data_IF_891128411342
#
_entry.id   IF_891128411342
#
_cell.length_a   1.000
_cell.length_b   1.000
_cell.length_c   1.000
_cell.angle_alpha   90.00
_cell.angle_beta   90.00
_cell.angle_gamma   90.00
#
_symmetry.space_group_name_H-M   'P 1'
#
loop_
_entity.id
_entity.type
_entity.pdbx_description
1 polymer ?
#
# COMPACT_ATOMS: atom_id res chain seq x y z
N UNK A 1 6.42 -28.82 88.80
CA UNK A 1 6.49 -29.69 88.23
C UNK A 1 5.05 -29.78 86.99
N UNK A 2 5.37 -30.26 85.73
CA UNK A 2 4.62 -30.11 84.74
C UNK A 2 4.63 -28.96 83.65
N UNK A 3 5.55 -29.20 83.06
CA UNK A 3 5.49 -29.41 81.17
C UNK A 3 4.39 -29.05 80.73
N UNK A 4 4.93 -28.08 79.71
CA UNK A 4 5.60 -28.14 77.81
C UNK A 4 4.38 -28.16 77.06
N UNK A 5 2.55 -27.81 77.07
CA UNK A 5 1.70 -27.63 75.88
C UNK A 5 1.69 -26.01 76.31
N UNK A 6 2.05 -25.24 74.74
CA UNK A 6 1.37 -25.31 73.60
C UNK A 6 1.85 -24.18 72.79
N UNK A 7 2.68 -23.96 72.53
CA UNK A 7 3.91 -23.16 71.58
C UNK A 7 3.83 -24.14 70.39
N UNK A 8 3.02 -24.72 69.69
CA UNK A 8 3.28 -25.32 68.66
C UNK A 8 2.52 -25.00 67.54
N UNK A 9 2.20 -23.05 67.18
CA UNK A 9 1.15 -22.61 66.49
C UNK A 9 2.29 -21.45 65.77
N UNK A 10 3.30 -21.80 65.31
CA UNK A 10 4.23 -20.72 64.67
C UNK A 10 4.61 -21.60 63.43
N UNK A 11 4.26 -21.44 62.13
CA UNK A 11 4.89 -21.48 61.15
C UNK A 11 4.44 -22.58 60.08
N UNK A 12 3.05 -21.34 59.37
CA UNK A 12 2.68 -21.63 57.79
C UNK A 12 3.45 -20.33 57.01
N UNK A 13 4.55 -20.25 57.09
CA UNK A 13 5.18 -19.56 56.03
C UNK A 13 6.42 -20.17 55.37
N UNK A 14 6.24 -21.08 54.44
CA UNK A 14 6.88 -21.05 53.17
C UNK A 14 6.63 -21.89 51.57
N UNK A 15 5.79 -22.36 51.85
CA UNK A 15 4.82 -23.06 50.68
C UNK A 15 4.30 -22.77 49.43
N UNK A 16 4.38 -21.13 49.57
CA UNK A 16 3.75 -20.14 48.78
C UNK A 16 4.74 -20.20 47.38
N UNK A 17 5.94 -19.51 47.59
CA UNK A 17 7.34 -18.93 46.34
C UNK A 17 7.40 -20.09 45.29
N UNK A 18 7.37 -21.57 45.53
CA UNK A 18 7.88 -22.50 45.07
C UNK A 18 6.73 -22.77 43.52
N UNK A 19 5.25 -22.50 44.13
CA UNK A 19 4.45 -22.36 43.34
C UNK A 19 4.19 -21.37 41.99
N UNK A 20 4.62 -20.18 42.74
CA UNK A 20 4.13 -18.76 41.49
C UNK A 20 5.56 -19.05 40.44
N UNK A 21 7.26 -19.78 41.25
CA UNK A 21 7.84 -19.62 39.93
C UNK A 21 7.63 -20.64 38.62
N UNK A 22 6.59 -21.69 39.44
CA UNK A 22 6.20 -22.69 38.52
C UNK A 22 5.15 -22.15 37.61
N UNK A 23 4.16 -21.42 38.10
CA UNK A 23 3.15 -20.84 37.55
C UNK A 23 3.27 -19.94 36.49
N UNK A 24 4.83 -19.14 37.07
CA UNK A 24 5.35 -18.22 35.67
C UNK A 24 6.24 -19.00 34.65
N UNK A 25 6.55 -19.90 35.27
CA UNK A 25 7.32 -20.75 33.98
C UNK A 25 6.29 -21.09 32.90
N UNK A 26 5.09 -22.08 33.24
CA UNK A 26 4.23 -22.48 32.70
C UNK A 26 3.25 -21.26 31.77
N UNK A 27 3.13 -20.43 32.09
CA UNK A 27 3.05 -19.17 31.56
C UNK A 27 3.35 -18.74 30.14
N UNK A 28 4.47 -18.71 30.68
CA UNK A 28 5.80 -18.30 29.86
C UNK A 28 5.95 -18.96 28.57
N UNK A 29 6.08 -19.99 28.55
CA UNK A 29 6.21 -20.99 27.93
C UNK A 29 4.29 -21.59 26.79
N UNK A 30 3.20 -21.24 27.74
CA UNK A 30 2.21 -20.70 26.87
C UNK A 30 2.09 -19.59 26.13
N UNK A 31 2.79 -18.79 26.47
CA UNK A 31 3.22 -17.33 25.22
C UNK A 31 3.37 -17.59 24.57
N UNK A 32 5.18 -18.17 24.76
CA UNK A 32 5.73 -18.53 23.49
C UNK A 32 5.33 -19.58 22.25
N UNK A 33 4.15 -20.13 22.93
CA UNK A 33 3.74 -21.44 22.10
C UNK A 33 2.87 -20.82 21.45
N UNK A 34 1.89 -19.46 21.82
CA UNK A 34 1.00 -18.84 21.04
C UNK A 34 1.61 -18.00 19.93
N UNK A 35 2.52 -16.95 20.39
CA UNK A 35 3.37 -16.46 19.43
C UNK A 35 4.08 -17.37 18.64
N UNK A 36 4.41 -18.70 18.61
CA UNK A 36 4.89 -19.46 17.79
C UNK A 36 4.23 -20.04 17.01
N UNK A 37 2.57 -20.15 17.29
CA UNK A 37 1.54 -20.65 16.63
C UNK A 37 1.36 -19.58 15.40
N UNK A 38 1.02 -18.27 16.43
CA UNK A 38 0.78 -16.93 15.03
C UNK A 38 1.61 -16.96 14.29
N UNK A 39 3.33 -16.31 14.51
CA UNK A 39 3.95 -16.35 13.42
C UNK A 39 4.46 -17.63 11.99
N UNK A 40 3.57 -18.68 12.82
CA UNK A 40 3.94 -20.05 11.27
C UNK A 40 2.85 -19.48 10.94
N UNK A 41 1.18 -19.38 11.52
CA UNK A 41 0.46 -19.27 11.11
C UNK A 41 0.69 -17.99 9.82
N UNK A 42 1.27 -16.77 10.31
CA UNK A 42 1.49 -16.17 9.24
C UNK A 42 2.64 -16.02 8.09
N UNK A 43 3.55 -17.16 8.20
CA UNK A 43 4.09 -18.12 6.93
C UNK A 43 3.60 -18.96 6.35
N UNK A 44 2.76 -19.94 6.68
CA UNK A 44 1.62 -20.11 5.74
C UNK A 44 0.98 -19.42 5.34
N UNK A 45 0.70 -18.41 5.61
CA UNK A 45 -0.17 -17.30 4.01
C UNK A 45 0.60 -16.89 3.10
N UNK A 46 1.73 -17.00 2.99
CA UNK A 46 2.48 -16.47 2.02
C UNK A 46 2.70 -17.64 0.63
N UNK A 47 1.98 -18.48 0.54
CA UNK A 47 2.40 -19.25 -0.50
C UNK A 47 1.04 -19.51 -1.84
N UNK A 48 0.18 -18.85 -1.51
CA UNK A 48 -0.99 -18.54 -1.81
C UNK A 48 -1.13 -17.16 -2.82
N UNK A 49 -0.60 -16.32 -1.58
CA UNK A 49 -0.80 -15.12 -1.92
C UNK A 49 0.39 -14.57 -3.28
N UNK A 50 1.54 -15.67 -3.12
CA UNK A 50 2.77 -15.06 -4.04
C UNK A 50 1.86 -15.46 -5.58
N UNK A 51 1.33 -16.85 -5.56
CA UNK A 51 0.81 -17.78 -7.24
C UNK A 51 -0.14 -16.12 -7.48
N UNK A 52 -0.63 -15.80 -7.16
CA UNK A 52 -1.79 -14.54 -7.46
C UNK A 52 -0.90 -13.63 -7.65
N UNK A 53 0.31 -12.78 -6.97
CA UNK A 53 0.87 -12.11 -7.38
C UNK A 53 1.83 -12.34 -8.92
N UNK A 54 1.84 -13.35 -9.32
CA UNK A 54 2.62 -13.76 -9.86
C UNK A 54 2.06 -13.86 -11.20
N UNK A 55 0.40 -14.18 -11.30
CA UNK A 55 -0.41 -14.37 -12.03
C UNK A 55 -0.66 -12.87 -12.41
N UNK A 56 -0.99 -11.86 -11.98
CA UNK A 56 -0.74 -10.40 -11.83
C UNK A 56 -0.08 -10.20 -12.57
N UNK A 57 0.99 -10.06 -12.12
CA UNK A 57 2.13 -10.03 -13.02
C UNK A 57 2.10 -10.44 -14.36
N UNK A 58 2.48 -11.73 -14.91
CA UNK A 58 2.02 -12.33 -16.07
C UNK A 58 1.06 -11.26 -16.57
N UNK A 59 -0.38 -11.36 -16.06
CA UNK A 59 -1.21 -10.53 -17.33
C UNK A 59 -0.84 -9.14 -17.27
N UNK A 60 -0.18 -8.28 -16.40
CA UNK A 60 -0.21 -6.84 -16.59
C UNK A 60 1.14 -7.15 -17.74
N UNK A 61 2.26 -7.82 -17.83
CA UNK A 61 3.32 -7.87 -19.45
C UNK A 61 2.64 -8.18 -19.94
N UNK A 62 1.73 -9.14 -20.20
CA UNK A 62 0.90 -9.31 -21.46
C UNK A 62 0.15 -8.40 -21.91
N UNK A 63 -0.59 -7.64 -21.10
CA UNK A 63 -1.07 -6.60 -21.61
C UNK A 63 -0.10 -5.49 -22.07
N UNK A 64 0.71 -4.95 -21.68
CA UNK A 64 1.86 -3.95 -21.99
C UNK A 64 2.09 -4.45 -23.12
N UNK A 65 2.52 -5.50 -23.55
CA UNK A 65 3.16 -5.92 -24.58
C UNK A 65 2.02 -5.85 -26.17
N UNK A 66 0.63 -6.29 -25.72
CA UNK A 66 -0.42 -5.68 -26.35
C UNK A 66 -0.58 -4.33 -26.57
N UNK A 67 -0.85 -3.90 -25.77
CA UNK A 67 -0.38 -2.22 -25.62
C UNK A 67 0.43 -1.15 -26.80
N UNK A 68 1.95 -1.77 -26.70
CA UNK A 68 3.02 -1.63 -27.45
C UNK A 68 2.93 -1.85 -28.79
N UNK A 69 2.29 -3.13 -29.34
CA UNK A 69 2.19 -3.69 -30.11
C UNK A 69 1.22 -2.54 -31.00
N UNK A 70 -0.11 -2.43 -30.60
CA UNK A 70 -1.30 -1.35 -30.58
C UNK A 70 -0.50 0.03 -31.00
N UNK A 71 0.46 0.55 -29.96
CA UNK A 71 1.08 1.47 -30.43
C UNK A 71 1.59 1.55 -31.77
N UNK A 72 2.80 0.93 -32.03
CA UNK A 72 3.13 0.62 -32.85
C UNK A 72 2.63 0.31 -34.71
N UNK A 73 1.10 -0.14 -34.42
CA UNK A 73 -0.07 -0.29 -35.67
C UNK A 73 -0.26 1.22 -35.46
N UNK A 74 -0.80 1.73 -34.59
CA UNK A 74 -1.50 3.08 -34.85
C UNK A 74 -0.14 4.08 -35.21
N UNK A 75 1.15 4.54 -35.02
CA UNK A 75 2.12 4.74 -35.22
C UNK A 75 1.87 4.61 -36.92
N UNK A 76 2.42 2.90 -37.25
CA UNK A 76 2.42 2.70 -38.70
C UNK A 76 0.83 3.28 -39.63
N UNK A 77 -0.21 3.21 -38.81
CA UNK A 77 -1.37 3.69 -39.37
C UNK A 77 -1.19 5.26 -39.48
N UNK A 78 -0.67 6.36 -38.92
CA UNK A 78 -0.40 7.60 -38.30
C UNK A 78 0.45 8.05 -39.33
N UNK A 79 0.93 7.10 -39.81
CA UNK A 79 2.51 7.41 -40.90
C UNK A 79 2.33 8.56 -42.23
N UNK A 80 2.79 9.75 -42.03
CA UNK A 80 2.55 10.65 -43.08
C UNK A 80 2.23 10.28 -44.27
N UNK A 81 3.32 9.60 -44.90
CA UNK A 81 3.46 9.03 -46.20
C UNK A 81 2.09 8.14 -46.32
N UNK A 82 1.39 7.15 -45.37
CA UNK A 82 0.13 6.55 -45.27
C UNK A 82 -1.86 7.72 -45.72
N UNK A 83 -1.07 8.53 -45.22
CA UNK A 83 -1.87 9.21 -45.29
C UNK A 83 -2.04 10.32 -46.02
N UNK A 84 -1.05 10.65 -46.78
CA UNK A 84 -0.86 11.18 -48.53
C UNK A 84 -1.33 10.34 -49.17
N UNK A 85 -0.67 9.00 -49.34
CA UNK A 85 -1.06 8.01 -50.18
C UNK A 85 -3.04 7.28 -50.10
N UNK A 86 -3.66 7.14 -49.07
CA UNK A 86 -4.91 7.58 -49.10
C UNK A 86 -5.57 8.82 -49.20
N UNK A 87 -5.12 9.92 -48.79
CA UNK A 87 -5.63 11.37 -49.61
C UNK A 87 -5.73 11.26 -50.94
N UNK A 88 -4.11 10.66 -51.67
CA UNK A 88 -4.05 10.92 -53.12
C UNK A 88 -5.23 9.63 -53.69
N UNK A 89 -5.86 8.38 -53.06
CA UNK A 89 -6.31 7.38 -53.37
C UNK A 89 -8.05 8.01 -53.38
N UNK A 90 -8.56 8.89 -52.34
CA UNK A 90 -9.67 9.76 -52.26
C UNK A 90 -9.94 10.97 -53.65
N UNK A 91 -9.05 11.31 -54.18
CA UNK A 91 -9.08 12.10 -55.03
C UNK A 91 -8.32 14.11 -54.62
N UNK A 92 -8.14 14.01 -53.30
CA UNK A 92 -7.16 14.92 -52.83
C UNK A 92 -5.94 15.39 -54.00
N UNK A 93 -5.34 16.38 -53.45
CA UNK A 93 -4.26 16.65 -54.60
C UNK A 93 -3.82 17.61 -53.21
N UNK A 94 -2.04 18.04 -53.63
CA UNK A 94 -1.29 18.77 -52.71
C UNK A 94 -1.57 20.23 -52.87
N UNK A 95 -2.38 21.11 -51.89
CA UNK A 95 -2.77 22.55 -52.64
C UNK A 95 -1.30 23.34 -53.23
N UNK A 96 -1.66 23.74 -54.21
CA UNK A 96 -0.47 24.95 -54.64
C UNK A 96 -1.06 26.56 -54.30
N UNK A 97 -0.09 27.66 -54.57
CA UNK A 97 -0.01 28.57 -54.20
C UNK A 97 -1.46 29.40 -54.30
N UNK A 98 -2.30 29.06 -55.61
CA UNK A 98 -3.64 29.13 -56.45
C UNK A 98 -4.60 28.73 -55.40
N UNK A 99 -4.65 27.57 -54.87
CA UNK A 99 -5.51 27.16 -53.94
C UNK A 99 -5.23 27.54 -52.56
N UNK A 100 -4.79 28.55 -52.14
CA UNK A 100 -4.42 28.94 -50.60
C UNK A 100 -4.69 30.52 -50.06
N UNK A 101 -5.73 30.61 -49.40
CA UNK A 101 -6.00 31.63 -49.41
C UNK A 101 -5.46 32.40 -47.44
N UNK A 102 -4.92 33.84 -47.42
CA UNK A 102 -4.70 33.76 -45.78
C UNK A 102 -5.49 34.40 -45.64
N UNK A 103 -6.22 34.12 -44.41
CA UNK A 103 -7.00 35.26 -43.57
C UNK A 103 -6.34 35.81 -42.20
N UNK A 104 -6.06 36.91 -42.12
CA UNK A 104 -5.57 37.51 -40.86
C UNK A 104 -6.48 37.54 -39.69
N UNK A 105 -6.38 37.19 -38.68
CA UNK A 105 -7.06 36.72 -37.53
C UNK A 105 -6.73 37.90 -36.39
N UNK A 106 -7.38 39.08 -36.44
CA UNK A 106 -6.83 39.67 -35.19
C UNK A 106 -6.67 38.99 -33.99
N UNK A 107 -5.71 40.00 -33.11
CA UNK A 107 -5.64 39.28 -31.68
C UNK A 107 -4.98 37.34 -31.61
N UNK A 108 -4.48 37.02 -32.70
CA UNK A 108 -3.69 35.97 -33.47
C UNK A 108 -1.95 35.77 -32.40
N UNK A 109 -2.19 34.96 -31.34
CA UNK A 109 -1.41 34.85 -30.05
C UNK A 109 -0.06 34.00 -30.39
N UNK A 110 1.11 33.39 -31.51
CA UNK A 110 0.93 31.82 -31.26
C UNK A 110 1.21 31.03 -30.13
N UNK A 111 1.68 31.58 -28.83
CA UNK A 111 1.86 31.13 -27.92
C UNK A 111 0.76 31.08 -26.84
N UNK A 112 -0.15 30.88 -26.81
CA UNK A 112 -1.43 31.11 -26.14
C UNK A 112 -1.16 29.60 -25.46
N UNK A 113 -1.16 28.38 -25.75
CA UNK A 113 -0.88 27.58 -25.48
C UNK A 113 0.34 26.67 -24.37
N UNK A 114 1.04 27.94 -24.77
CA UNK A 114 2.45 27.51 -23.67
C UNK A 114 1.74 27.67 -21.92
N UNK A 115 0.66 28.92 -21.86
CA UNK A 115 0.42 28.74 -20.32
C UNK A 115 -0.57 27.63 -19.65
N UNK A 116 -0.29 26.72 -19.19
CA UNK A 116 -0.31 25.86 -17.70
C UNK A 116 -1.47 25.13 -17.75
N UNK A 117 -1.63 24.21 -18.72
CA UNK A 117 -2.92 23.12 -18.02
C UNK A 117 -1.66 22.33 -17.03
N UNK A 118 -0.26 21.66 -16.94
CA UNK A 118 0.18 21.43 -16.42
C UNK A 118 0.44 21.51 -15.22
N UNK A 119 0.89 23.26 -15.18
CA UNK A 119 1.30 24.31 -13.92
C UNK A 119 0.18 23.73 -12.67
N UNK A 120 -1.23 24.15 -13.22
CA UNK A 120 -2.56 23.83 -12.34
C UNK A 120 -2.86 22.85 -12.10
N UNK A 121 -2.76 21.22 -12.72
CA UNK A 121 -2.92 20.69 -12.26
C UNK A 121 -2.18 19.82 -11.38
N UNK A 122 -1.03 20.09 -11.46
CA UNK A 122 0.36 20.02 -10.26
C UNK A 122 -0.26 20.32 -8.98
N UNK A 123 -0.75 21.80 -8.79
CA UNK A 123 -0.76 22.85 -7.40
C UNK A 123 -2.15 22.22 -6.96
N UNK A 124 -3.08 21.93 -7.85
CA UNK A 124 -4.48 21.08 -7.35
C UNK A 124 -4.32 20.03 -6.64
N UNK A 125 -3.38 19.05 -7.11
CA UNK A 125 -3.12 17.62 -6.78
C UNK A 125 -2.50 18.02 -5.13
N UNK A 126 -1.69 18.23 -5.02
CA UNK A 126 -0.97 18.59 -3.84
C UNK A 126 -1.39 18.93 -2.80
N UNK A 127 -2.81 20.55 -2.62
CA UNK A 127 -3.40 20.74 -2.25
C UNK A 127 -4.31 19.55 -1.70
N UNK A 128 -4.43 18.13 -2.31
CA UNK A 128 -5.79 17.99 -1.64
C UNK A 128 -5.08 16.26 -1.36
N UNK A 129 -3.30 15.99 -1.57
CA UNK A 129 -3.23 14.83 -0.94
C UNK A 129 -3.30 15.39 1.12
N UNK A 130 -3.73 14.30 1.27
CA UNK A 130 -4.03 14.07 3.04
C UNK A 130 -2.33 14.35 3.65
N UNK A 131 -2.06 14.80 4.43
CA UNK A 131 -0.80 15.33 5.20
C UNK A 131 -1.10 13.98 6.38
N UNK A 132 -0.11 12.83 6.10
CA UNK A 132 -0.32 11.74 7.01
C UNK A 132 0.87 11.62 7.94
N UNK A 133 0.77 13.01 8.99
CA UNK A 133 1.55 13.20 10.29
C UNK A 133 1.36 12.07 11.35
N UNK A 134 0.70 11.13 11.25
CA UNK A 134 1.25 9.87 12.04
C UNK A 134 2.22 9.05 12.03
N UNK A 135 2.51 9.05 13.27
CA UNK A 135 4.03 7.79 13.23
C UNK A 135 3.86 6.74 13.79
N UNK A 136 4.69 5.35 12.73
CA UNK A 136 4.57 3.76 13.41
C UNK A 136 4.20 4.15 14.95
N UNK A 137 5.08 4.79 15.86
CA UNK A 137 5.05 5.12 17.21
C UNK A 137 4.29 5.79 17.87
N UNK A 138 3.39 7.04 17.42
CA UNK A 138 2.33 7.42 18.16
C UNK A 138 1.17 6.40 18.29
N UNK A 139 1.02 5.41 16.83
CA UNK A 139 -0.20 4.21 16.99
C UNK A 139 0.77 3.17 17.99
N UNK A 140 1.71 3.07 17.75
CA UNK A 140 2.00 1.95 18.84
C UNK A 140 1.78 2.14 20.85
N UNK A 141 2.05 3.41 20.51
CA UNK A 141 1.48 3.92 21.91
C UNK A 141 0.30 3.93 22.14
N UNK A 142 -0.60 4.18 21.47
CA UNK A 142 -2.01 4.33 21.83
C UNK A 142 -2.87 2.72 21.73
N UNK A 143 -1.90 1.42 20.72
CA UNK A 143 -2.70 0.11 21.38
C UNK A 143 -2.09 -0.41 22.59
N UNK A 144 -0.64 0.10 22.25
CA UNK A 144 -0.37 -0.23 23.96
C UNK A 144 -1.01 -0.18 25.09
N UNK A 145 -1.52 1.73 25.43
CA UNK A 145 -2.21 2.07 26.07
C UNK A 145 -3.57 1.18 26.34
N UNK A 146 -4.44 0.69 24.91
CA UNK A 146 -5.66 -0.16 25.10
C UNK A 146 -5.62 -1.14 25.45
N UNK A 147 -4.19 -2.09 24.79
CA UNK A 147 -3.92 -3.38 25.61
C UNK A 147 -4.27 -3.55 26.92
N UNK A 148 -2.94 -2.50 27.67
CA UNK A 148 -2.71 -2.19 28.93
C UNK A 148 -4.07 -2.17 29.74
N UNK A 149 -5.03 -2.02 29.41
CA UNK A 149 -6.62 -0.75 29.71
C UNK A 149 -7.52 -2.29 30.05
N UNK A 150 -7.45 -2.81 28.56
CA UNK A 150 -8.08 -3.95 28.58
C UNK A 150 -8.03 -5.12 29.45
N UNK A 151 -6.54 -5.11 29.99
CA UNK A 151 -6.08 -6.40 30.99
C UNK A 151 -6.16 -6.07 32.16
N UNK A 152 -6.46 -4.34 32.70
CA UNK A 152 -6.81 -3.82 33.70
C UNK A 152 -8.12 -4.18 34.63
N UNK A 153 -8.95 -4.32 33.15
CA UNK A 153 -10.28 -4.40 33.01
C UNK A 153 -11.04 -5.68 33.51
N UNK A 154 -9.66 -7.01 33.20
CA UNK A 154 -10.12 -8.37 33.57
C UNK A 154 -9.17 -8.44 34.94
N UNK A 155 -8.92 -7.71 35.36
CA UNK A 155 -8.22 -7.42 37.04
C UNK A 155 -9.30 -7.25 38.19
N UNK A 156 -9.94 -6.68 38.30
CA UNK A 156 -11.27 -6.23 38.69
C UNK A 156 -12.40 -7.39 39.07
#
# INVERSE_FOLDING_TARGET
MSQAWIQHTFSRKRFRTRNQATALAILGVAILLILGSLYLSQVASFAITNRQIEDLIRQRDELKRQNEALIGEIAGFRTVPRLFARAEAIGFRPATNADIDYVLIDGYNPNRDRISVAANEVAAAEARAPVYDETFGSWLEQQLVLLRDQFRSFGA
#
